data_IF_919150569017
#
_entry.id   IF_919150569017
#
_cell.length_a   1.000
_cell.length_b   1.000
_cell.length_c   1.000
_cell.angle_alpha   90.00
_cell.angle_beta   90.00
_cell.angle_gamma   90.00
#
_symmetry.space_group_name_H-M   'P 1'
#
loop_
_entity.id
_entity.type
_entity.pdbx_description
1 polymer ?
#
# COMPACT_ATOMS: atom_id res chain seq x y z
N UNK A 1 -17.27 -17.63 20.97
CA UNK A 1 -17.47 -16.82 19.76
C UNK A 1 -16.07 -16.74 19.01
N UNK A 2 -16.75 -17.31 17.35
CA UNK A 2 -15.60 -17.98 16.89
C UNK A 2 -14.95 -16.35 16.32
N UNK A 3 -13.47 -16.13 16.11
CA UNK A 3 -13.15 -14.92 15.94
C UNK A 3 -12.89 -15.34 14.38
N UNK A 4 -14.09 -14.54 13.31
CA UNK A 4 -14.06 -14.42 12.17
C UNK A 4 -12.89 -13.34 11.65
N UNK A 5 -12.22 -14.24 10.94
CA UNK A 5 -10.40 -13.66 10.63
C UNK A 5 -10.46 -13.54 9.12
N UNK A 6 -11.19 -13.87 8.18
CA UNK A 6 -11.28 -13.63 6.77
C UNK A 6 -10.84 -12.58 5.98
N UNK A 7 -11.27 -11.39 6.78
CA UNK A 7 -10.74 -10.16 6.24
C UNK A 7 -9.44 -9.02 6.76
N UNK A 8 -9.11 -10.27 7.48
CA UNK A 8 -7.96 -9.38 7.94
C UNK A 8 -6.41 -9.38 8.10
N UNK A 9 -5.58 -8.36 7.87
CA UNK A 9 -3.98 -9.34 8.06
C UNK A 9 -3.07 -7.96 8.28
N UNK A 10 -1.47 -8.34 8.62
CA UNK A 10 -0.94 -7.46 8.84
C UNK A 10 0.39 -7.65 8.20
N UNK A 11 0.86 -6.33 7.22
CA UNK A 11 2.20 -6.26 7.02
C UNK A 11 3.27 -5.83 7.66
N UNK A 12 4.39 -6.34 7.11
CA UNK A 12 5.86 -6.45 8.05
C UNK A 12 6.33 -5.25 6.91
N UNK A 13 7.74 -4.71 7.45
CA UNK A 13 8.84 -4.48 6.65
C UNK A 13 9.26 -5.94 5.91
N UNK A 14 9.54 -5.50 4.79
CA UNK A 14 10.68 -6.49 4.04
C UNK A 14 12.02 -7.38 5.12
N UNK A 15 11.75 -8.71 4.47
CA UNK A 15 12.59 -8.82 5.49
C UNK A 15 14.66 -8.84 4.75
N UNK A 16 15.39 -8.49 5.47
CA UNK A 16 16.60 -8.14 5.39
C UNK A 16 16.99 -8.78 3.50
N UNK A 17 16.63 -9.80 3.74
CA UNK A 17 17.14 -10.86 2.27
C UNK A 17 16.19 -11.04 1.10
N UNK A 18 15.25 -9.85 1.36
CA UNK A 18 14.28 -9.79 0.27
C UNK A 18 14.22 -8.00 -0.11
N UNK A 19 14.82 -7.90 -1.48
CA UNK A 19 14.53 -6.60 -2.28
C UNK A 19 13.97 -6.75 -3.72
N UNK A 20 13.19 -5.22 -3.49
CA UNK A 20 12.75 -5.02 -4.74
C UNK A 20 13.94 -5.25 -6.17
N UNK A 21 13.69 -5.90 -7.13
CA UNK A 21 14.54 -6.01 -8.06
C UNK A 21 14.38 -5.19 -9.09
N UNK A 22 13.05 -5.31 -9.90
CA UNK A 22 12.62 -4.25 -10.93
C UNK A 22 10.83 -4.48 -11.14
N UNK A 23 10.41 -3.49 -11.62
CA UNK A 23 9.24 -3.55 -12.06
C UNK A 23 9.01 -2.84 -13.49
N UNK A 24 7.88 -3.60 -13.73
CA UNK A 24 7.37 -3.07 -15.74
C UNK A 24 5.86 -3.51 -16.14
N UNK A 25 5.87 -3.80 -17.51
CA UNK A 25 4.39 -4.14 -17.88
C UNK A 25 4.70 -5.68 -18.50
N UNK A 26 3.60 -6.35 -18.53
CA UNK A 26 3.99 -7.79 -19.01
C UNK A 26 2.93 -7.84 -19.77
N UNK A 27 2.71 -8.01 -21.28
CA UNK A 27 1.17 -8.58 -21.95
C UNK A 27 1.82 -10.01 -21.97
N UNK A 28 0.30 -10.93 -22.03
CA UNK A 28 0.38 -11.99 -21.57
C UNK A 28 -1.38 -12.56 -22.68
N UNK A 29 -1.06 -12.71 -23.21
CA UNK A 29 -2.46 -13.51 -24.23
C UNK A 29 -3.57 -12.07 -24.01
N UNK A 30 -2.95 -10.93 -24.67
CA UNK A 30 -3.33 -9.59 -24.80
C UNK A 30 -3.88 -8.69 -23.52
N UNK A 31 -3.96 -9.42 -22.16
CA UNK A 31 -3.61 -8.58 -20.84
C UNK A 31 -2.73 -8.55 -20.63
N UNK A 32 -2.74 -6.94 -20.34
CA UNK A 32 -1.60 -6.10 -19.50
C UNK A 32 -1.27 -6.28 -18.22
N UNK A 33 -0.86 -6.69 -17.55
CA UNK A 33 0.10 -6.96 -16.03
C UNK A 33 0.75 -5.76 -15.60
N UNK A 34 0.73 -5.40 -15.05
CA UNK A 34 1.62 -4.96 -14.27
C UNK A 34 2.86 -5.63 -12.97
N UNK A 35 3.86 -6.14 -13.17
CA UNK A 35 4.60 -6.63 -12.48
C UNK A 35 5.84 -6.20 -11.70
N UNK A 36 5.61 -6.65 -10.59
CA UNK A 36 7.20 -6.53 -9.68
C UNK A 36 7.91 -7.86 -9.37
N UNK A 37 9.03 -7.90 -9.63
CA UNK A 37 9.95 -9.11 -9.19
C UNK A 37 10.49 -8.52 -7.85
N UNK A 38 10.77 -9.66 -7.09
CA UNK A 38 11.78 -8.90 -5.82
C UNK A 38 12.45 -10.73 -5.81
N UNK A 39 13.80 -10.18 -5.20
CA UNK A 39 14.59 -10.99 -4.78
C UNK A 39 14.48 -11.08 -3.64
N UNK A 40 14.47 -12.80 -3.10
CA UNK A 40 14.87 -13.28 -1.68
C UNK A 40 15.93 -14.47 -1.92
N UNK A 41 16.76 -14.66 -0.56
CA UNK A 41 17.91 -15.19 -0.22
C UNK A 41 17.24 -16.54 0.58
N UNK A 42 17.44 -17.67 -0.11
CA UNK A 42 17.04 -18.74 0.31
C UNK A 42 18.03 -19.49 1.62
N UNK A 43 17.22 -20.11 2.71
CA UNK A 43 17.94 -20.33 4.06
C UNK A 43 19.06 -21.71 2.99
N UNK A 44 19.11 -22.12 1.72
CA UNK A 44 20.75 -22.81 1.30
C UNK A 44 21.70 -21.81 0.73
N UNK A 45 21.35 -21.11 0.58
CA UNK A 45 22.20 -19.61 -0.02
C UNK A 45 21.72 -19.66 -1.70
N UNK A 46 20.29 -20.33 -1.85
CA UNK A 46 19.92 -20.15 -3.00
C UNK A 46 19.38 -19.00 -3.04
N UNK A 47 19.00 -18.32 -4.81
CA UNK A 47 18.66 -16.87 -4.39
C UNK A 47 17.04 -17.19 -5.35
N UNK A 48 15.91 -16.34 -5.02
CA UNK A 48 14.52 -16.98 -5.52
C UNK A 48 14.39 -15.00 -6.22
N UNK A 49 13.39 -15.68 -7.25
CA UNK A 49 12.82 -14.12 -7.77
C UNK A 49 11.13 -14.24 -7.43
N UNK A 50 10.71 -13.81 -6.79
CA UNK A 50 9.15 -13.64 -6.54
C UNK A 50 8.53 -13.14 -7.41
N UNK A 51 7.39 -12.95 -8.19
CA UNK A 51 7.10 -12.44 -9.04
C UNK A 51 5.08 -11.80 -8.70
N UNK A 52 4.93 -10.87 -8.36
CA UNK A 52 4.02 -10.12 -7.80
C UNK A 52 3.11 -8.98 -8.98
N UNK A 53 2.26 -9.43 -9.21
CA UNK A 53 0.61 -8.65 -10.23
C UNK A 53 0.54 -7.49 -9.19
N UNK A 54 0.71 -5.77 -9.48
CA UNK A 54 -0.37 -5.08 -9.07
C UNK A 54 -2.06 -5.32 -9.08
N UNK A 55 -2.64 -5.76 -7.81
CA UNK A 55 -3.53 -5.80 -7.59
C UNK A 55 -4.54 -4.60 -7.10
N UNK A 56 -3.80 -3.60 -6.73
CA UNK A 56 -4.50 -2.23 -6.11
C UNK A 56 -3.69 -1.28 -6.04
N UNK A 57 -4.10 0.19 -5.91
CA UNK A 57 -3.29 0.92 -5.09
C UNK A 57 -3.84 1.84 -3.98
N UNK A 58 -2.72 2.08 -2.82
CA UNK A 58 -3.57 2.73 -2.06
C UNK A 58 -2.57 3.89 -1.87
N UNK A 59 -3.82 4.61 -1.34
CA UNK A 59 -3.80 6.66 -0.87
C UNK A 59 -3.69 6.73 0.39
N UNK A 60 -2.61 7.87 0.76
CA UNK A 60 -2.87 7.84 2.08
C UNK A 60 -4.51 9.06 2.76
N UNK A 61 -4.80 8.77 3.91
CA UNK A 61 -6.06 9.60 4.03
C UNK A 61 -5.72 10.68 5.17
N UNK A 62 -6.47 12.06 5.18
CA UNK A 62 -6.81 13.07 5.83
C UNK A 62 -7.43 12.43 7.11
N UNK A 63 -6.91 12.65 8.34
CA UNK A 63 -7.08 12.19 9.43
C UNK A 63 -7.55 13.08 10.21
N UNK A 64 -7.70 14.88 10.28
CA UNK A 64 -7.85 15.86 10.60
C UNK A 64 -9.34 15.64 11.23
N UNK A 65 -10.17 15.34 10.58
CA UNK A 65 -11.77 14.67 11.02
C UNK A 65 -12.23 13.92 11.47
N UNK A 66 -11.08 12.42 11.81
CA UNK A 66 -11.34 11.15 12.27
C UNK A 66 -9.94 10.43 12.34
N UNK A 67 -9.90 10.64 13.82
CA UNK A 67 -8.36 9.83 14.07
C UNK A 67 -8.10 8.32 14.04
N UNK A 68 -9.56 7.76 13.50
CA UNK A 68 -9.55 6.13 13.89
C UNK A 68 -9.98 5.54 12.35
N UNK A 69 -9.90 7.15 11.56
CA UNK A 69 -10.14 7.04 10.09
C UNK A 69 -8.80 5.75 9.71
N UNK A 70 -8.72 5.10 8.19
CA UNK A 70 -6.87 4.32 8.05
C UNK A 70 -6.39 5.37 7.48
N UNK A 71 -4.98 4.97 7.67
CA UNK A 71 -3.92 5.77 7.58
C UNK A 71 -3.76 5.76 5.59
N UNK A 72 -4.00 4.50 5.43
CA UNK A 72 -3.82 4.29 3.90
C UNK A 72 -5.32 3.84 3.71
N UNK A 73 -6.03 3.57 1.91
CA UNK A 73 -7.06 2.82 1.93
C UNK A 73 -6.85 3.21 0.28
N UNK A 74 -7.59 1.59 -0.20
CA UNK A 74 -7.70 2.38 -2.08
C UNK A 74 -8.50 1.02 -2.62
N UNK A 75 -9.14 0.76 -3.42
CA UNK A 75 -9.42 -0.20 -4.85
C UNK A 75 -8.58 -1.67 -4.65
N UNK A 76 -8.93 -2.33 -4.80
CA UNK A 76 -7.63 -3.80 -4.64
C UNK A 76 -9.26 -4.77 -5.37
N UNK A 77 -8.61 -5.56 -6.47
CA UNK A 77 -8.66 -6.46 -7.33
C UNK A 77 -8.61 -8.40 -7.07
N UNK A 78 -8.92 -8.72 -6.16
CA UNK A 78 -9.01 -9.81 -5.61
C UNK A 78 -8.38 -10.88 -6.86
N UNK A 79 -7.51 -11.66 -6.86
CA UNK A 79 -7.61 -12.81 -8.11
C UNK A 79 -8.46 -13.33 -8.24
N UNK A 80 -10.00 -13.89 -7.46
CA UNK A 80 -11.46 -13.84 -8.22
C UNK A 80 -12.02 -12.63 -8.95
N UNK A 81 -11.11 -11.61 -9.37
CA UNK A 81 -11.76 -10.42 -10.42
C UNK A 81 -12.87 -9.49 -8.96
N UNK A 82 -13.16 -10.19 -7.80
CA UNK A 82 -13.50 -9.21 -6.94
C UNK A 82 -13.30 -8.10 -6.82
N UNK A 83 -13.83 -7.09 -6.96
CA UNK A 83 -13.32 -5.69 -6.51
C UNK A 83 -13.72 -5.36 -5.05
N UNK A 84 -12.70 -5.27 -4.64
CA UNK A 84 -12.95 -4.89 -2.60
C UNK A 84 -11.81 -3.24 -2.44
N UNK A 85 -12.03 -3.01 -1.37
CA UNK A 85 -11.41 -1.79 -0.36
C UNK A 85 -10.30 -2.55 0.41
N UNK A 86 -9.43 -2.17 0.20
CA UNK A 86 -8.11 -2.18 1.62
C UNK A 86 -8.23 -0.86 2.55
N UNK A 87 -8.11 -0.77 3.52
CA UNK A 87 -7.61 -0.06 4.92
C UNK A 87 -6.81 -0.12 5.33
N UNK A 88 -5.67 0.21 5.84
CA UNK A 88 -4.32 0.07 6.53
C UNK A 88 -4.51 1.08 7.66
N UNK A 89 -3.96 0.62 8.68
CA UNK A 89 -3.64 1.64 9.64
C UNK A 89 -2.38 0.95 10.81
N UNK A 90 -1.52 2.43 10.67
CA UNK A 90 -0.11 2.11 11.23
C UNK A 90 -0.13 1.99 12.52
N UNK A 91 0.24 0.83 13.08
CA UNK A 91 0.60 0.04 14.29
C UNK A 91 1.51 -0.22 15.29
N UNK A 92 1.88 -0.26 16.15
CA UNK A 92 3.13 -0.62 16.93
C UNK A 92 2.27 -2.04 17.79
N UNK A 93 3.34 -3.00 17.57
CA UNK A 93 2.75 -4.02 18.50
C UNK A 93 2.66 -4.15 20.23
N UNK A 94 2.13 -5.03 20.98
CA UNK A 94 1.85 -4.64 22.13
C UNK A 94 2.84 -4.36 23.07
N UNK A 95 3.95 -5.36 22.38
CA UNK A 95 5.51 -4.87 23.27
C UNK A 95 6.31 -3.71 22.96
N UNK A 96 5.86 -2.82 22.32
CA UNK A 96 6.00 -1.77 21.58
C UNK A 96 6.89 -1.40 20.38
N UNK A 97 7.54 -2.81 20.19
CA UNK A 97 8.99 -3.06 19.42
C UNK A 97 8.86 -3.49 17.83
N UNK A 98 7.58 -3.80 17.40
CA UNK A 98 7.23 -3.70 16.27
C UNK A 98 6.49 -2.99 15.42
N UNK A 99 6.93 -2.07 14.56
CA UNK A 99 5.74 -1.18 13.67
C UNK A 99 5.16 -2.11 12.47
N UNK A 100 3.75 -2.08 12.05
CA UNK A 100 3.53 -3.01 10.99
C UNK A 100 1.64 -2.00 10.88
N UNK A 101 1.67 -2.53 9.46
CA UNK A 101 0.47 -1.96 8.98
C UNK A 101 -0.55 -3.22 9.28
N UNK A 102 -1.72 -2.58 9.82
CA UNK A 102 -2.94 -3.86 9.96
C UNK A 102 -3.87 -3.37 8.91
N UNK A 103 -4.30 -4.31 8.38
CA UNK A 103 -5.06 -4.09 7.00
C UNK A 103 -6.39 -4.75 7.47
N UNK A 104 -7.67 -4.40 6.74
CA UNK A 104 -8.74 -5.20 6.52
C UNK A 104 -9.47 -5.10 4.95
N UNK A 105 -10.10 -5.52 4.60
CA UNK A 105 -10.67 -5.74 3.29
C UNK A 105 -11.75 -5.79 3.83
N UNK A 106 -12.58 -4.99 2.98
CA UNK A 106 -14.12 -4.74 2.92
C UNK A 106 -14.70 -3.81 1.56
N UNK A 107 -16.57 -4.78 1.84
CA UNK A 107 -16.91 -4.01 0.94
C UNK A 107 -16.89 -2.66 0.28
N UNK A 108 -16.81 -1.98 -0.83
CA UNK A 108 -16.64 -0.27 -1.57
C UNK A 108 -17.80 0.36 -0.64
N UNK A 109 -17.43 1.35 0.24
CA UNK A 109 -17.76 1.96 0.36
C UNK A 109 -16.85 3.44 -0.43
N UNK A 110 -18.30 3.55 -1.26
CA UNK A 110 -17.17 5.03 -2.37
C UNK A 110 -16.98 5.75 -1.19
N UNK A 111 -15.45 6.63 -1.67
CA UNK A 111 -15.44 7.99 -0.95
C UNK A 111 -16.03 8.89 -1.43
N UNK A 112 -16.22 9.27 -0.45
CA UNK A 112 -16.97 10.62 -0.12
C UNK A 112 -16.34 11.24 -0.47
N UNK A 113 -16.31 11.82 -2.13
CA UNK A 113 -15.55 12.56 -2.88
C UNK A 113 -15.94 14.21 -2.09
N UNK A 114 -15.62 14.48 -1.22
CA UNK A 114 -15.20 16.35 -0.94
C UNK A 114 -15.82 17.08 -2.33
N UNK A 115 -16.48 17.99 -2.78
CA UNK A 115 -16.69 18.48 -4.03
C UNK A 115 -15.39 19.41 -4.14
N UNK A 116 -15.10 19.09 -4.95
CA UNK A 116 -13.41 20.32 -5.37
C UNK A 116 -13.43 21.54 -5.68
N UNK A 117 -12.34 21.90 -4.35
CA UNK A 117 -12.05 23.52 -4.30
C UNK A 117 -11.48 24.00 -5.80
N UNK A 118 -12.76 24.56 -6.17
CA UNK A 118 -12.24 25.34 -7.46
C UNK A 118 -10.76 26.10 -7.60
N UNK A 119 -10.29 25.65 -7.82
CA UNK A 119 -7.95 25.94 -7.92
C UNK A 119 -8.44 27.38 -9.00
N UNK A 120 -8.77 28.30 -8.92
CA UNK A 120 -8.07 30.11 -9.28
C UNK A 120 -6.59 29.54 -9.49
N UNK A 121 -6.16 29.62 -10.62
CA UNK A 121 -4.87 29.74 -10.07
C UNK A 121 -4.07 30.91 -10.53
N UNK A 122 -2.96 31.30 -8.93
CA UNK A 122 -2.25 32.51 -9.15
C UNK A 122 -1.03 31.96 -9.75
N UNK A 123 -0.55 32.40 -10.34
CA UNK A 123 1.23 31.71 -10.38
C UNK A 123 1.97 32.72 -9.40
N UNK A 124 2.31 32.06 -8.67
CA UNK A 124 3.42 32.90 -7.77
C UNK A 124 5.10 31.83 -7.83
N UNK A 125 6.22 32.44 -8.32
CA UNK A 125 7.45 32.24 -8.45
C UNK A 125 8.36 31.23 -7.56
N UNK A 126 9.02 30.45 -7.54
CA UNK A 126 9.89 29.90 -6.91
C UNK A 126 10.82 30.53 -6.17
N UNK A 127 11.20 29.91 -4.62
CA UNK A 127 12.15 29.84 -3.87
C UNK A 127 12.61 28.43 -3.27
N UNK A 128 13.98 28.32 -3.46
CA UNK A 128 14.41 27.18 -3.04
C UNK A 128 14.90 27.07 -1.41
N UNK A 129 15.04 25.66 -0.96
CA UNK A 129 15.79 25.61 0.26
C UNK A 129 14.74 24.41 1.69
N UNK A 130 15.74 23.53 1.80
CA UNK A 130 15.19 23.30 2.88
C UNK A 130 15.48 21.22 2.57
N UNK A 131 15.93 20.68 2.80
CA UNK A 131 16.07 19.15 3.01
C UNK A 131 15.64 18.78 4.41
N UNK A 132 14.63 17.74 4.82
CA UNK A 132 14.55 16.85 5.75
C UNK A 132 13.50 16.16 5.87
N UNK A 133 13.52 15.22 4.80
CA UNK A 133 12.02 14.22 5.20
C UNK A 133 13.17 12.67 4.93
N UNK A 134 14.22 12.58 5.47
CA UNK A 134 15.32 11.17 5.35
C UNK A 134 14.46 10.55 6.51
N UNK A 135 13.82 9.49 6.02
CA UNK A 135 13.76 7.58 6.41
C UNK A 135 12.24 7.14 6.51
N UNK A 136 11.65 7.29 5.97
CA UNK A 136 10.93 5.93 5.29
C UNK A 136 10.25 6.21 3.91
N UNK A 137 11.05 5.02 3.49
CA UNK A 137 10.32 5.09 1.63
C UNK A 137 9.05 4.55 1.66
N UNK A 138 7.92 5.02 1.44
CA UNK A 138 6.78 4.55 1.24
C UNK A 138 6.85 3.71 -0.41
#
# INVERSE_FOLDING_TARGET
MDYDNTDRGSFFKPRADESLLVQGKLNSEGSEYRIAIVKASLPDGGTARDVYVKVGTMYENDKSLNEKAPDFSGPVTMPSQEKRRIACWKTISKDGNTKFLSARIGDSTPRVEEPARDQTIVEHESVLGGEDVDDIPF
#
